data_IF_621072076633
#
_entry.id   IF_621072076633
#
_cell.length_a   1.000
_cell.length_b   1.000
_cell.length_c   1.000
_cell.angle_alpha   90.00
_cell.angle_beta   90.00
_cell.angle_gamma   90.00
#
_symmetry.space_group_name_H-M   'P 1'
#
loop_
_entity.id
_entity.type
_entity.pdbx_description
1 polymer ?
#
# COMPACT_ATOMS: atom_id res chain seq x y z
N UNK A 1 -18.58 -9.86 8.15
CA UNK A 1 -17.32 -8.35 7.79
C UNK A 1 -16.12 -9.06 8.12
N UNK A 2 -15.61 -9.61 8.92
CA UNK A 2 -14.01 -9.35 9.00
C UNK A 2 -13.36 -10.71 7.97
N UNK A 3 -14.30 -11.69 6.86
CA UNK A 3 -13.23 -12.21 5.95
C UNK A 3 -12.76 -11.04 4.72
N UNK A 4 -12.94 -9.79 4.98
CA UNK A 4 -13.20 -8.76 3.78
C UNK A 4 -11.54 -8.08 4.18
N UNK A 5 -11.46 -7.49 5.51
CA UNK A 5 -10.45 -6.48 5.95
C UNK A 5 -9.47 -7.34 6.12
N UNK A 6 -9.38 -8.75 6.54
CA UNK A 6 -8.34 -9.48 6.90
C UNK A 6 -7.45 -9.96 5.04
N UNK A 7 -8.38 -9.67 4.07
CA UNK A 7 -7.75 -9.99 2.49
C UNK A 7 -6.93 -8.70 2.16
N UNK A 8 -7.37 -7.74 2.46
CA UNK A 8 -6.96 -6.21 2.37
C UNK A 8 -5.53 -5.92 3.05
N UNK A 9 -5.42 -6.33 4.07
CA UNK A 9 -4.10 -6.50 5.36
C UNK A 9 -3.05 -7.01 4.40
N UNK A 10 -3.53 -8.50 3.76
CA UNK A 10 -2.75 -9.42 2.84
C UNK A 10 -1.74 -8.44 1.97
N UNK A 11 -3.08 -8.09 1.15
CA UNK A 11 -2.94 -7.35 -0.22
C UNK A 11 -1.92 -6.06 0.20
N UNK A 12 -2.09 -5.37 1.37
CA UNK A 12 -0.98 -4.44 1.84
C UNK A 12 0.01 -4.64 1.74
N UNK A 13 -0.10 -5.51 2.69
CA UNK A 13 1.41 -6.14 3.50
C UNK A 13 2.63 -6.24 2.08
N UNK A 14 1.75 -7.47 1.27
CA UNK A 14 2.72 -8.00 -0.07
C UNK A 14 3.17 -6.61 -0.78
N UNK A 15 2.25 -5.69 -1.12
CA UNK A 15 2.35 -4.57 -2.09
C UNK A 15 3.74 -3.59 -1.13
N UNK A 16 3.67 -3.37 0.08
CA UNK A 16 4.51 -2.69 0.97
C UNK A 16 5.83 -3.62 1.07
N UNK A 17 5.59 -4.51 0.97
CA UNK A 17 6.51 -4.85 1.14
C UNK A 17 7.66 -5.11 -0.33
N UNK A 18 6.92 -5.24 -1.29
CA UNK A 18 7.31 -5.42 -2.84
C UNK A 18 8.08 -4.03 -2.85
N UNK A 19 7.16 -3.24 -3.02
CA UNK A 19 7.89 -1.42 -2.90
C UNK A 19 9.17 -1.39 -2.08
N UNK A 20 9.12 -1.34 -0.51
CA UNK A 20 10.29 -1.50 0.28
C UNK A 20 11.88 -2.01 -0.66
N UNK A 21 11.57 -3.57 -1.44
CA UNK A 21 12.47 -3.92 -1.69
C UNK A 21 13.01 -3.44 -2.58
N UNK A 22 11.66 -3.10 -4.00
CA UNK A 22 11.99 -2.16 -4.87
C UNK A 22 13.16 -0.93 -4.85
N UNK A 23 12.58 -0.04 -3.70
CA UNK A 23 13.30 1.03 -3.58
C UNK A 23 14.79 0.69 -3.07
N UNK A 24 15.01 -0.38 -2.07
CA UNK A 24 16.40 -0.76 -1.47
C UNK A 24 17.21 -1.40 -2.35
N UNK A 25 16.45 -1.74 -3.52
CA UNK A 25 17.58 -2.32 -4.72
C UNK A 25 17.73 -1.17 -5.48
N UNK A 26 16.91 0.04 -5.44
CA UNK A 26 17.46 1.15 -6.65
C UNK A 26 16.68 0.94 -7.60
N UNK A 27 15.62 -0.13 -7.76
CA UNK A 27 14.99 -0.49 -9.08
C UNK A 27 13.97 0.67 -9.39
N UNK A 28 13.70 1.51 -8.59
CA UNK A 28 12.53 2.78 -8.20
C UNK A 28 13.24 3.79 -7.27
N UNK A 29 12.66 5.12 -8.32
CA UNK A 29 13.03 6.12 -6.71
C UNK A 29 12.14 6.53 -6.20
N UNK A 30 12.20 6.42 -4.76
CA UNK A 30 11.64 7.02 -3.88
C UNK A 30 10.46 8.16 -4.13
N UNK A 31 11.10 8.89 -4.83
CA UNK A 31 10.22 10.53 -5.10
C UNK A 31 9.59 9.78 -6.38
N UNK A 32 9.34 8.75 -7.14
CA UNK A 32 8.42 8.49 -8.35
C UNK A 32 7.61 7.56 -7.46
N UNK A 33 7.25 7.40 -6.42
CA UNK A 33 6.38 6.07 -5.89
C UNK A 33 5.48 7.90 -5.10
N UNK A 34 4.51 7.79 -4.70
CA UNK A 34 3.28 8.59 -3.79
C UNK A 34 2.15 7.53 -3.36
N UNK A 35 2.07 7.87 -1.99
CA UNK A 35 0.97 7.35 -1.88
C UNK A 35 -0.58 7.62 -2.14
N UNK A 36 -0.88 7.83 -2.91
CA UNK A 36 -2.06 7.88 -4.07
C UNK A 36 -1.65 6.74 -4.95
N UNK A 37 -0.59 6.91 -5.78
CA UNK A 37 -0.20 6.01 -6.91
C UNK A 37 -0.26 4.47 -5.87
N UNK A 38 0.34 3.99 -4.57
CA UNK A 38 0.35 2.91 -4.23
C UNK A 38 -0.89 2.69 -3.49
N UNK A 39 -1.99 3.45 -3.77
CA UNK A 39 -3.85 3.15 -3.18
C UNK A 39 -4.40 2.51 -4.58
N UNK A 40 -4.15 3.60 -5.25
CA UNK A 40 -4.61 3.36 -6.94
C UNK A 40 -4.16 2.15 -7.41
N UNK A 41 -2.86 1.70 -7.40
CA UNK A 41 -2.78 0.20 -8.02
C UNK A 41 -3.77 -0.80 -6.87
N UNK A 42 -3.57 -0.47 -5.84
CA UNK A 42 -4.04 -1.66 -4.73
C UNK A 42 -5.39 -1.58 -5.40
N UNK A 43 -6.46 -0.39 -5.42
CA UNK A 43 -7.76 -0.31 -6.11
C UNK A 43 -7.85 -1.12 -7.19
N UNK A 44 -6.78 -0.88 -8.22
CA UNK A 44 -7.31 -1.79 -9.44
C UNK A 44 -6.82 -3.24 -9.26
N UNK A 45 -5.70 -3.42 -8.54
CA UNK A 45 -5.01 -4.59 -8.74
C UNK A 45 -6.27 -5.81 -8.01
N UNK A 46 -6.91 -5.08 -6.88
CA UNK A 46 -7.77 -6.02 -5.90
C UNK A 46 -9.18 -5.87 -6.03
N UNK A 47 -9.74 -4.59 -6.98
CA UNK A 47 -11.15 -4.54 -7.47
C UNK A 47 -11.89 -4.17 -5.95
N UNK A 48 -11.16 -3.43 -5.08
CA UNK A 48 -11.42 -2.35 -3.96
C UNK A 48 -12.57 -1.72 -4.17
N UNK A 49 -13.79 -1.80 -3.46
CA UNK A 49 -14.79 -0.39 -3.54
C UNK A 49 -14.82 0.54 -2.74
N UNK A 50 -15.75 1.00 -2.99
CA UNK A 50 -15.81 2.74 -1.98
C UNK A 50 -15.58 2.26 -0.65
N UNK A 51 -16.61 1.56 0.17
CA UNK A 51 -17.14 1.35 1.68
C UNK A 51 -15.62 0.51 2.16
N UNK A 52 -14.66 0.30 1.26
CA UNK A 52 -13.11 -0.32 1.85
C UNK A 52 -12.08 0.90 1.34
N UNK A 53 -11.92 1.82 1.43
CA UNK A 53 -11.04 2.89 0.95
C UNK A 53 -10.62 3.70 2.01
N UNK A 54 -11.32 3.64 2.60
CA UNK A 54 -11.19 4.88 4.54
C UNK A 54 -9.94 3.58 5.07
N UNK A 55 -10.75 2.17 5.15
CA UNK A 55 -9.99 1.43 6.06
C UNK A 55 -8.45 0.84 4.83
N UNK A 56 -8.51 0.97 3.92
CA UNK A 56 -7.35 0.87 3.17
C UNK A 56 -5.85 1.81 2.87
N UNK A 57 -6.72 2.99 2.88
CA UNK A 57 -5.90 4.21 3.39
C UNK A 57 -5.21 4.26 4.74
N UNK A 58 -5.89 4.26 5.64
CA UNK A 58 -5.46 4.10 7.07
C UNK A 58 -4.32 2.65 7.10
N UNK A 59 -4.90 1.59 6.98
CA UNK A 59 -4.07 0.61 6.98
C UNK A 59 -2.54 0.32 6.11
N UNK A 60 -2.82 1.12 4.89
CA UNK A 60 -1.89 0.96 4.54
C UNK A 60 -0.77 2.46 4.74
N UNK A 61 -1.19 3.20 5.35
CA UNK A 61 -0.50 4.55 6.49
C UNK A 61 0.27 3.73 7.15
N UNK A 62 -0.31 3.04 7.99
CA UNK A 62 -0.19 2.38 9.19
C UNK A 62 1.20 1.19 8.84
N UNK A 63 0.86 0.69 8.05
CA UNK A 63 1.86 -0.62 7.56
C UNK A 63 3.26 -0.28 6.75
N UNK A 64 3.29 0.82 6.03
CA UNK A 64 4.37 1.12 5.26
C UNK A 64 5.32 2.49 6.04
N UNK A 65 4.51 3.05 7.12
CA UNK A 65 5.46 3.57 8.25
C UNK A 65 5.84 2.68 9.42
N UNK A 66 5.03 1.39 9.45
CA UNK A 66 5.76 0.25 10.16
C UNK A 66 6.73 -0.44 9.83
N UNK A 67 7.19 -0.10 8.50
CA UNK A 67 8.36 -1.10 7.61
C UNK A 67 9.03 0.49 6.73
N UNK A 68 9.08 1.47 7.73
CA UNK A 68 9.75 2.27 7.23
C UNK A 68 9.94 2.89 5.88
N UNK A 69 8.66 2.44 4.84
CA UNK A 69 9.31 2.89 3.31
C UNK A 69 8.31 4.35 3.33
N UNK A 70 10.07 4.69 2.81
CA UNK A 70 9.94 6.29 2.61
C UNK A 70 9.18 6.30 0.82
N UNK A 71 7.74 6.99 0.89
CA UNK A 71 7.51 7.57 -0.47
C UNK A 71 6.96 8.27 -0.50
N UNK A 72 6.37 9.57 -1.16
CA UNK A 72 5.77 10.72 -1.41
C UNK A 72 4.36 10.78 -0.69
N UNK A 73 3.98 11.93 0.02
CA UNK A 73 2.56 11.59 0.69
C UNK A 73 2.54 10.84 1.85
N UNK A 74 3.18 10.20 2.58
CA UNK A 74 3.08 9.25 3.44
C UNK A 74 3.26 10.37 4.77
#
# INVERSE_FOLDING_TARGET
>A
MIRKESKIDEFIRREAKAVKELIKSGSINNELISFDIFIENLIDDYQIDDSQLEYLKEKSRERLNLLNVKIQGL
#
